data_IF_750156031975
#
_entry.id   IF_750156031975
#
_cell.length_a   1.000
_cell.length_b   1.000
_cell.length_c   1.000
_cell.angle_alpha   90.00
_cell.angle_beta   90.00
_cell.angle_gamma   90.00
#
_symmetry.space_group_name_H-M   'P 1'
#
loop_
_entity.id
_entity.type
_entity.pdbx_description
1 polymer ?
#
# COMPACT_ATOMS: atom_id res chain seq x y z
N UNK A 1 51.65 15.00 9.31
CA UNK A 1 50.74 15.62 9.92
C UNK A 1 49.50 15.76 8.42
N UNK A 2 48.83 14.69 8.46
CA UNK A 2 47.35 14.69 7.50
C UNK A 2 46.51 13.34 7.65
N UNK A 3 46.30 12.87 9.11
CA UNK A 3 44.89 12.12 9.46
C UNK A 3 44.34 12.78 10.26
N UNK A 4 44.28 13.67 10.52
CA UNK A 4 43.65 14.24 11.37
C UNK A 4 42.44 15.16 11.12
N UNK A 5 42.60 15.49 9.73
CA UNK A 5 41.65 16.26 8.86
C UNK A 5 40.17 15.32 8.83
N UNK A 6 41.00 14.00 8.27
CA UNK A 6 39.91 12.87 7.77
C UNK A 6 39.20 12.32 8.97
N UNK A 7 39.43 12.63 10.56
CA UNK A 7 39.04 12.54 11.94
C UNK A 7 37.43 13.27 11.97
N UNK A 8 37.82 14.92 11.55
CA UNK A 8 36.65 15.40 11.71
C UNK A 8 35.67 15.32 10.44
N UNK A 9 36.69 15.44 9.11
CA UNK A 9 35.20 15.12 7.84
C UNK A 9 34.29 14.26 7.61
N UNK A 10 34.96 13.21 8.28
CA UNK A 10 34.30 12.01 7.84
C UNK A 10 32.84 11.56 8.94
N UNK A 11 32.77 12.24 10.33
CA UNK A 11 31.62 11.80 10.77
C UNK A 11 30.64 13.15 10.26
N UNK A 12 31.00 14.04 10.22
CA UNK A 12 30.24 15.04 9.33
C UNK A 12 29.35 14.60 7.95
N UNK A 13 30.40 13.92 7.08
CA UNK A 13 29.68 13.34 5.89
C UNK A 13 28.80 12.30 6.48
N UNK A 14 28.86 11.60 7.37
CA UNK A 14 28.14 10.43 7.41
C UNK A 14 26.60 10.46 8.05
N UNK A 15 26.83 11.85 8.88
CA UNK A 15 25.50 12.56 9.67
C UNK A 15 24.88 13.22 8.09
N UNK A 16 25.33 13.95 7.24
CA UNK A 16 24.69 14.26 6.07
C UNK A 16 24.10 13.38 5.13
N UNK A 17 24.77 12.01 5.33
CA UNK A 17 24.28 11.13 4.34
C UNK A 17 23.19 10.43 5.14
N UNK A 18 23.36 10.07 6.08
CA UNK A 18 21.88 9.77 7.18
C UNK A 18 20.93 10.86 7.06
N UNK A 19 21.01 11.74 6.84
CA UNK A 19 19.41 12.55 7.06
C UNK A 19 19.50 12.47 5.58
N UNK A 20 20.42 12.84 3.99
CA UNK A 20 19.83 12.25 3.00
C UNK A 20 19.55 10.65 2.86
N UNK A 21 19.42 9.66 3.11
CA UNK A 21 19.20 8.26 3.30
C UNK A 21 17.12 8.48 4.38
N UNK A 22 17.35 9.20 5.28
CA UNK A 22 15.68 9.28 5.59
C UNK A 22 14.65 10.05 5.08
N UNK A 23 15.10 10.64 4.38
CA UNK A 23 14.43 11.68 3.30
C UNK A 23 14.04 10.40 1.53
N UNK A 24 14.89 9.52 1.45
CA UNK A 24 14.20 8.19 0.01
C UNK A 24 13.46 7.42 0.99
N UNK A 25 13.43 7.05 2.09
CA UNK A 25 12.42 5.95 2.73
C UNK A 25 10.81 6.79 2.52
N UNK A 26 10.56 7.45 1.88
CA UNK A 26 9.20 7.82 1.62
C UNK A 26 8.57 7.18 0.80
N UNK A 27 8.04 5.33 1.41
CA UNK A 27 7.47 4.82 1.01
C UNK A 27 6.25 4.92 -0.39
N UNK A 28 6.10 4.95 -1.36
CA UNK A 28 5.61 5.33 -2.61
C UNK A 28 4.06 4.65 -2.43
N UNK A 29 3.38 5.45 -1.30
CA UNK A 29 2.09 5.02 -0.99
C UNK A 29 1.10 5.32 -2.39
N UNK A 30 0.66 4.56 -3.23
CA UNK A 30 0.09 4.86 -4.46
C UNK A 30 -1.57 4.93 -3.83
N UNK A 31 -1.93 6.04 -3.74
CA UNK A 31 -3.65 6.11 -4.00
C UNK A 31 -4.05 5.48 -5.04
N UNK A 32 -4.94 4.40 -5.16
CA UNK A 32 -5.54 3.29 -6.09
C UNK A 32 -7.08 3.14 -5.85
N UNK A 33 -7.82 2.88 -7.02
CA UNK A 33 -9.18 2.52 -6.72
C UNK A 33 -9.34 0.78 -6.62
N UNK A 34 -10.18 1.01 -5.38
CA UNK A 34 -10.43 -0.51 -4.94
C UNK A 34 -11.94 -0.79 -5.39
N UNK A 35 -12.31 -2.34 -5.59
CA UNK A 35 -13.94 -2.29 -5.86
C UNK A 35 -14.40 -3.17 -4.67
N UNK A 36 -15.35 -3.19 -4.07
CA UNK A 36 -16.36 -4.12 -3.30
C UNK A 36 -17.90 -4.82 -3.52
N UNK A 37 -18.18 -5.75 -3.11
CA UNK A 37 -19.46 -5.97 -3.87
C UNK A 37 -20.43 -5.76 -1.92
N UNK A 38 -21.12 -5.18 -1.60
CA UNK A 38 -21.95 -4.68 -0.63
C UNK A 38 -23.14 -5.89 -0.55
N UNK A 39 -23.43 -6.65 -0.09
CA UNK A 39 -24.98 -7.54 0.17
C UNK A 39 -26.03 -6.61 0.84
N UNK A 40 -26.00 -5.60 0.86
CA UNK A 40 -27.21 -4.53 1.53
C UNK A 40 -27.05 -3.29 0.24
N UNK A 41 -26.71 -3.11 -0.96
CA UNK A 41 -26.31 -2.42 -1.69
C UNK A 41 -25.88 -2.92 -3.39
N UNK A 42 -27.26 -2.58 -4.29
CA UNK A 42 -27.06 -3.06 -5.17
C UNK A 42 -26.14 -2.89 -5.91
N UNK A 43 -25.04 -3.41 -6.48
CA UNK A 43 -24.05 -3.21 -7.42
C UNK A 43 -22.53 -2.81 -6.87
N UNK A 44 -21.58 -2.81 -7.45
CA UNK A 44 -19.94 -3.24 -7.02
C UNK A 44 -19.79 -1.16 -6.81
N UNK A 45 -19.36 -1.12 -5.30
CA UNK A 45 -19.29 -0.03 -5.27
C UNK A 45 -17.20 -0.41 -5.07
N UNK A 46 -17.27 1.72 -5.15
CA UNK A 46 -15.78 1.89 -5.30
C UNK A 46 -15.40 2.40 -4.49
N UNK A 47 -14.16 2.40 -3.89
CA UNK A 47 -13.19 3.23 -2.87
C UNK A 47 -12.23 3.53 -3.15
N UNK A 48 -11.25 4.67 -2.76
CA UNK A 48 -9.51 4.90 -2.97
C UNK A 48 -9.33 4.83 -1.63
N UNK A 49 -8.52 3.33 -1.77
CA UNK A 49 -7.23 3.27 -1.03
C UNK A 49 -5.74 3.15 -1.14
N UNK A 50 -5.53 3.21 -0.31
CA UNK A 50 -3.62 3.47 -0.33
C UNK A 50 -3.20 1.72 0.41
N UNK A 51 -3.73 0.89 -0.16
CA UNK A 51 -3.26 -0.46 0.43
C UNK A 51 -2.26 -1.22 -0.75
N UNK A 52 -0.69 -1.34 -0.12
CA UNK A 52 -0.13 -2.08 -0.29
C UNK A 52 -0.42 -3.51 -1.44
N UNK A 53 -1.14 -3.53 -2.31
CA UNK A 53 -1.46 -5.40 -2.87
C UNK A 53 -0.65 -6.25 -2.26
N UNK A 54 -1.15 -7.07 -1.24
CA UNK A 54 -0.55 -8.00 -0.60
C UNK A 54 -0.45 -9.11 -1.60
N UNK A 55 -1.24 -9.34 -2.25
CA UNK A 55 -1.29 -10.35 -3.81
C UNK A 55 -2.34 -9.41 -5.67
N UNK A 56 -2.36 -10.42 -6.11
CA UNK A 56 -2.35 -9.27 -7.66
C UNK A 56 -4.06 -9.47 -7.42
N UNK A 57 -4.84 -9.88 -6.75
CA UNK A 57 -6.44 -9.45 -7.01
C UNK A 57 -6.41 -9.14 -5.53
N UNK A 58 -6.16 -9.20 -4.23
CA UNK A 58 -6.48 -8.92 -3.04
C UNK A 58 -5.73 -7.79 -2.52
N UNK A 59 -6.25 -6.74 -2.21
CA UNK A 59 -5.52 -5.12 -2.24
C UNK A 59 -5.58 -5.12 -0.27
N UNK A 60 -7.24 -5.02 0.28
CA UNK A 60 -6.86 -4.42 1.49
C UNK A 60 -8.48 -4.88 1.88
N UNK A 61 -8.57 -5.10 3.19
CA UNK A 61 -9.99 -4.56 4.42
C UNK A 61 -10.15 -3.68 4.28
N UNK A 62 -11.55 -2.45 4.66
CA UNK A 62 -11.73 -1.44 4.43
C UNK A 62 -11.74 -1.64 6.27
N UNK A 63 -11.95 -0.16 6.53
CA UNK A 63 -12.34 -0.04 8.15
C UNK A 63 -13.81 -0.79 8.25
N UNK A 64 -14.42 -0.86 7.42
CA UNK A 64 -15.75 -1.16 7.26
C UNK A 64 -16.07 -2.87 7.72
N UNK A 65 -14.78 -3.33 7.10
CA UNK A 65 -14.28 -4.92 7.35
C UNK A 65 -15.07 -5.28 5.63
N UNK A 66 -15.02 -4.92 4.52
CA UNK A 66 -15.22 -5.33 3.54
C UNK A 66 -14.05 -5.40 2.57
N UNK A 67 -13.59 -6.59 2.05
CA UNK A 67 -12.29 -7.13 1.22
C UNK A 67 -12.43 -6.27 -0.22
N UNK A 68 -11.49 -5.02 -0.38
CA UNK A 68 -11.34 -4.45 -1.76
C UNK A 68 -10.26 -5.54 -2.67
N UNK A 69 -11.07 -5.29 -4.11
CA UNK A 69 -10.49 -5.93 -5.01
C UNK A 69 -9.82 -4.80 -6.13
N UNK A 70 -8.63 -5.44 -6.74
CA UNK A 70 -8.06 -4.28 -7.86
C UNK A 70 -9.01 -4.26 -9.03
N UNK A 71 -10.07 -4.88 -9.02
CA UNK A 71 -11.02 -5.18 -10.40
C UNK A 71 -12.37 -5.07 -9.97
N UNK A 72 -13.09 -4.54 -10.99
CA UNK A 72 -14.66 -4.33 -10.92
C UNK A 72 -15.40 -5.72 -11.29
N UNK A 73 -14.40 -6.61 -12.00
CA UNK A 73 -15.21 -7.88 -12.28
C UNK A 73 -15.06 -8.92 -11.16
N UNK A 74 -15.49 -8.73 -9.98
CA UNK A 74 -15.65 -9.79 -8.47
C UNK A 74 -16.47 -11.04 -9.17
N UNK A 75 -16.81 -11.06 -9.70
CA UNK A 75 -17.46 -12.37 -10.32
C UNK A 75 -16.33 -13.46 -10.40
N UNK A 76 -15.16 -12.77 -11.54
CA UNK A 76 -14.16 -13.99 -11.98
C UNK A 76 -12.48 -14.35 -10.62
N UNK A 77 -13.27 -13.88 -9.42
CA UNK A 77 -12.26 -13.65 -8.31
C UNK A 77 -12.74 -14.93 -7.30
N UNK A 78 -12.14 -16.01 -7.47
CA UNK A 78 -12.31 -17.42 -6.74
C UNK A 78 -12.69 -17.44 -5.38
N UNK A 79 -12.19 -16.74 -4.75
CA UNK A 79 -12.23 -16.64 -3.16
C UNK A 79 -12.99 -15.29 -2.84
N UNK A 80 -13.68 -14.74 -3.39
CA UNK A 80 -14.76 -13.64 -3.14
C UNK A 80 -15.09 -13.49 -1.67
N UNK A 81 -14.78 -13.07 -0.58
CA UNK A 81 -15.72 -13.16 0.88
C UNK A 81 -17.08 -12.23 0.55
N UNK A 82 -17.27 -11.45 0.15
CA UNK A 82 -18.19 -10.91 0.07
C UNK A 82 -19.07 -11.01 -1.18
N UNK A 83 -19.10 -12.43 -2.08
CA UNK A 83 -20.11 -12.52 -2.73
C UNK A 83 -21.21 -13.70 -2.27
N UNK A 84 -22.37 -12.80 -2.19
CA UNK A 84 -23.43 -13.70 -1.88
C UNK A 84 -23.33 -14.72 -2.27
N UNK A 85 -22.94 -15.63 -1.59
CA UNK A 85 -23.51 -17.53 -1.88
C UNK A 85 -24.85 -17.50 -1.90
N UNK A 86 -25.75 -16.96 -3.08
CA UNK A 86 -26.88 -16.54 -3.54
C UNK A 86 -27.08 -18.91 -3.79
N UNK A 87 -27.17 -19.15 -2.51
CA UNK A 87 -27.26 -20.82 -3.31
C UNK A 87 -29.14 -20.65 -3.43
#
# INVERSE_FOLDING_TARGET
>A
MKTNIFKTILPAIAIVLAMGLSFAVESTRVVQTGYFDDPLIAGIQEELTDCQKDNPEDLCKTASGFQLYDTADLDNIPNNELKRVNQ
#
